data_IF_782889762338
#
_entry.id   IF_782889762338
#
_cell.length_a   1.000
_cell.length_b   1.000
_cell.length_c   1.000
_cell.angle_alpha   90.00
_cell.angle_beta   90.00
_cell.angle_gamma   90.00
#
_symmetry.space_group_name_H-M   'P 1'
#
loop_
_entity.id
_entity.type
_entity.pdbx_description
1 polymer ?
#
# COMPACT_ATOMS: atom_id res chain seq x y z
N UNK A 1 31.76 -33.14 -13.38
CA UNK A 1 32.06 -32.47 -11.87
C UNK A 1 32.78 -30.96 -12.57
N UNK A 2 32.28 -30.07 -12.86
CA UNK A 2 32.68 -28.78 -12.81
C UNK A 2 32.23 -28.17 -11.87
N UNK A 3 32.92 -28.09 -10.59
CA UNK A 3 32.48 -26.84 -9.77
C UNK A 3 32.77 -26.17 -10.49
N UNK A 4 31.84 -24.90 -10.09
CA UNK A 4 32.09 -23.25 -10.49
C UNK A 4 32.94 -22.56 -9.97
N UNK A 5 33.43 -21.62 -10.59
CA UNK A 5 34.32 -20.23 -9.92
C UNK A 5 35.58 -20.46 -10.06
N UNK A 6 36.12 -21.48 -10.76
CA UNK A 6 37.37 -21.75 -10.87
C UNK A 6 37.82 -22.26 -12.43
N UNK A 7 38.83 -21.68 -12.98
CA UNK A 7 39.83 -22.26 -14.16
C UNK A 7 41.16 -22.58 -13.86
N UNK A 8 41.18 -23.53 -14.21
CA UNK A 8 43.03 -24.43 -14.03
C UNK A 8 43.84 -23.32 -15.06
N UNK A 9 44.54 -22.52 -14.14
CA UNK A 9 45.61 -21.61 -14.92
C UNK A 9 46.58 -21.97 -15.49
N UNK A 10 47.43 -23.05 -14.52
CA UNK A 10 48.80 -23.85 -14.82
C UNK A 10 48.02 -25.18 -14.03
N UNK A 11 48.83 -26.26 -14.92
CA UNK A 11 49.02 -27.43 -14.23
C UNK A 11 50.42 -28.10 -14.70
N UNK A 12 51.00 -28.67 -13.64
CA UNK A 12 52.22 -29.23 -14.16
C UNK A 12 51.93 -30.80 -14.49
N UNK A 13 53.08 -31.44 -15.37
CA UNK A 13 52.49 -32.34 -16.13
C UNK A 13 52.72 -33.53 -14.68
N UNK A 14 51.62 -34.72 -14.52
CA UNK A 14 51.67 -35.89 -13.56
C UNK A 14 52.71 -36.57 -13.62
N UNK A 15 53.79 -36.67 -12.94
CA UNK A 15 54.52 -37.89 -12.89
C UNK A 15 54.32 -39.33 -12.25
N UNK A 16 53.38 -40.55 -12.65
CA UNK A 16 52.72 -41.03 -12.07
C UNK A 16 53.88 -42.32 -11.60
N UNK A 17 55.04 -42.08 -12.07
CA UNK A 17 56.07 -43.07 -11.39
C UNK A 17 56.31 -42.58 -9.79
N UNK A 18 56.34 -41.64 -9.15
CA UNK A 18 55.78 -41.32 -8.11
C UNK A 18 55.06 -41.30 -7.24
N UNK A 19 54.10 -42.48 -7.49
CA UNK A 19 52.55 -42.77 -6.89
C UNK A 19 51.90 -41.31 -6.32
N UNK A 20 51.23 -41.98 -4.72
CA UNK A 20 50.90 -40.54 -3.94
C UNK A 20 51.48 -39.14 -3.99
N UNK A 21 52.63 -39.53 -3.83
CA UNK A 21 53.64 -38.48 -3.59
C UNK A 21 54.07 -37.43 -4.68
N UNK A 22 53.74 -38.06 -6.10
CA UNK A 22 53.58 -37.06 -7.32
C UNK A 22 52.10 -36.40 -7.14
N UNK A 23 51.27 -37.19 -7.07
CA UNK A 23 49.53 -36.53 -6.55
C UNK A 23 49.84 -35.83 -5.39
N UNK A 24 50.46 -35.30 -4.63
CA UNK A 24 50.64 -34.45 -3.25
C UNK A 24 51.29 -33.07 -4.25
N UNK A 25 52.65 -33.41 -4.93
CA UNK A 25 53.39 -32.50 -5.71
C UNK A 25 52.67 -31.86 -6.30
N UNK A 26 51.92 -32.67 -7.41
CA UNK A 26 50.96 -32.42 -8.91
C UNK A 26 49.78 -31.08 -8.21
N UNK A 27 48.85 -31.59 -7.33
CA UNK A 27 47.65 -31.23 -5.95
C UNK A 27 48.33 -29.53 -5.88
N UNK A 28 49.88 -29.66 -5.34
CA UNK A 28 50.46 -28.16 -4.87
C UNK A 28 50.49 -27.83 -5.94
N UNK A 29 50.85 -27.95 -7.52
CA UNK A 29 51.22 -27.11 -8.45
C UNK A 29 50.45 -26.78 -9.39
N UNK A 30 49.53 -27.24 -9.06
CA UNK A 30 47.70 -26.74 -9.87
C UNK A 30 47.08 -25.25 -9.44
N UNK A 31 47.98 -24.20 -10.31
CA UNK A 31 47.01 -22.86 -9.70
C UNK A 31 45.62 -22.61 -10.90
N UNK A 32 44.72 -21.83 -9.55
CA UNK A 32 43.12 -21.88 -10.06
C UNK A 32 43.05 -20.37 -9.90
N UNK A 33 42.86 -20.36 -11.36
CA UNK A 33 42.58 -18.26 -11.41
C UNK A 33 40.78 -18.62 -11.47
N UNK A 34 40.24 -17.47 -10.41
CA UNK A 34 39.02 -16.88 -10.25
C UNK A 34 38.53 -16.29 -11.42
N UNK A 35 37.55 -16.92 -12.19
CA UNK A 35 37.19 -16.39 -13.50
C UNK A 35 35.73 -15.59 -13.03
N UNK A 36 35.64 -14.92 -12.97
CA UNK A 36 34.55 -14.00 -12.73
C UNK A 36 33.92 -13.19 -13.93
N UNK A 37 33.00 -14.12 -14.45
CA UNK A 37 32.20 -13.81 -15.29
C UNK A 37 31.22 -12.80 -15.11
N UNK A 38 31.43 -11.62 -15.81
CA UNK A 38 31.07 -10.37 -15.51
C UNK A 38 29.56 -10.18 -16.49
N UNK A 39 29.03 -11.51 -17.39
CA UNK A 39 28.13 -11.87 -17.57
C UNK A 39 27.04 -12.42 -16.50
N UNK A 40 27.09 -12.49 -15.15
CA UNK A 40 26.57 -12.95 -13.79
C UNK A 40 26.45 -11.77 -13.64
N UNK A 41 27.27 -10.72 -13.57
CA UNK A 41 26.74 -9.49 -13.18
C UNK A 41 25.84 -8.93 -13.65
N UNK A 42 26.10 -8.87 -15.14
CA UNK A 42 24.50 -8.41 -15.98
C UNK A 42 23.94 -8.97 -15.98
N UNK A 43 23.37 -10.00 -15.79
CA UNK A 43 22.02 -11.28 -15.22
C UNK A 43 21.52 -10.51 -14.34
N UNK A 44 22.39 -10.52 -13.19
CA UNK A 44 21.71 -10.24 -11.46
C UNK A 44 21.19 -8.51 -12.08
N UNK A 45 21.63 -8.13 -12.81
CA UNK A 45 21.68 -6.24 -13.43
C UNK A 45 19.85 -6.40 -14.13
N UNK A 46 20.28 -7.50 -15.02
CA UNK A 46 18.97 -7.91 -15.18
C UNK A 46 17.73 -8.15 -14.78
N UNK A 47 17.90 -8.88 -13.18
CA UNK A 47 17.08 -9.66 -12.93
C UNK A 47 16.51 -8.89 -11.38
N UNK A 48 17.32 -7.55 -11.04
CA UNK A 48 17.22 -6.99 -10.33
C UNK A 48 15.44 -6.16 -9.89
N UNK A 49 14.93 -5.49 -11.45
CA UNK A 49 14.06 -5.13 -11.69
C UNK A 49 12.99 -6.12 -11.40
N UNK A 50 13.47 -7.49 -11.46
CA UNK A 50 12.56 -8.36 -11.39
C UNK A 50 12.34 -9.48 -9.93
N UNK A 51 13.49 -8.84 -9.14
CA UNK A 51 13.45 -8.73 -8.06
C UNK A 51 13.08 -7.89 -6.55
N UNK A 52 12.96 -6.66 -7.51
CA UNK A 52 12.29 -5.27 -6.74
C UNK A 52 11.34 -4.73 -7.29
N UNK A 53 10.26 -6.19 -8.38
CA UNK A 53 8.65 -5.68 -8.75
C UNK A 53 8.30 -6.28 -7.33
N UNK A 54 7.82 -5.23 -6.21
CA UNK A 54 7.48 -5.12 -4.87
C UNK A 54 6.09 -5.57 -5.08
N UNK A 55 5.48 -6.91 -4.54
CA UNK A 55 3.83 -7.24 -4.18
C UNK A 55 3.51 -5.60 -4.48
N UNK A 56 2.09 -5.46 -4.94
CA UNK A 56 1.73 -3.93 -4.51
C UNK A 56 0.86 -4.28 -2.82
N UNK A 57 1.89 -3.87 -2.49
CA UNK A 57 2.06 -3.00 -1.03
C UNK A 57 0.15 -2.07 -1.02
N UNK A 58 -0.88 -2.87 -0.30
CA UNK A 58 -1.72 -2.05 -0.03
C UNK A 58 -1.07 -0.98 1.22
N UNK A 59 -1.29 0.43 0.47
CA UNK A 59 -0.97 1.18 1.71
C UNK A 59 -1.75 1.57 2.90
N UNK A 60 -1.77 1.63 4.41
CA UNK A 60 -2.32 0.92 5.03
C UNK A 60 -3.43 2.48 5.51
N UNK A 61 -3.42 3.43 4.61
CA UNK A 61 -4.31 5.07 4.75
C UNK A 61 -5.16 4.43 3.67
N UNK A 62 -4.70 4.82 2.36
CA UNK A 62 -5.23 4.65 0.99
C UNK A 62 -5.92 3.66 0.69
N UNK A 63 -5.63 3.09 0.97
CA UNK A 63 -5.98 1.39 0.83
C UNK A 63 -6.02 0.86 -0.25
N UNK A 64 -6.40 0.32 -1.54
CA UNK A 64 -5.69 0.47 -2.34
C UNK A 64 -5.90 1.56 -3.25
N UNK A 65 -6.70 2.44 -2.81
CA UNK A 65 -6.74 3.59 -3.63
C UNK A 65 -5.22 4.41 -3.70
N UNK A 66 -5.24 5.31 -4.33
CA UNK A 66 -3.94 6.38 -4.11
C UNK A 66 -4.28 7.68 -3.69
N UNK A 67 -5.14 8.09 -3.68
CA UNK A 67 -6.01 9.15 -2.75
C UNK A 67 -6.88 9.06 -1.94
N UNK A 68 -6.80 10.35 -0.74
CA UNK A 68 -7.72 9.90 0.32
C UNK A 68 -7.96 11.26 1.22
N UNK A 69 -9.21 10.78 1.82
CA UNK A 69 -9.44 12.43 2.43
C UNK A 69 -9.62 11.58 3.79
N UNK A 70 -9.07 12.24 4.53
CA UNK A 70 -9.47 12.30 6.30
C UNK A 70 -10.59 13.05 6.10
N UNK A 71 -11.89 12.80 6.77
CA UNK A 71 -12.66 13.40 7.59
C UNK A 71 -13.05 13.30 8.61
N UNK A 72 -12.85 14.43 9.72
CA UNK A 72 -12.46 14.06 11.31
C UNK A 72 -13.60 15.64 11.68
N UNK A 73 -14.55 14.60 12.78
CA UNK A 73 -15.72 15.17 13.46
C UNK A 73 -14.82 15.92 14.89
N UNK A 74 -15.19 17.80 14.33
CA UNK A 74 -14.85 17.84 15.66
C UNK A 74 -16.34 18.65 17.22
N UNK A 75 -16.88 17.64 16.56
CA UNK A 75 -17.79 17.61 18.26
C UNK A 75 -17.49 17.57 19.43
N UNK A 76 -18.05 18.52 20.28
CA UNK A 76 -17.55 18.34 21.76
C UNK A 76 -17.13 17.01 22.18
N UNK A 77 -18.20 15.79 21.69
CA UNK A 77 -17.78 14.30 22.97
C UNK A 77 -16.65 13.73 21.80
N UNK A 78 -16.16 14.59 20.69
CA UNK A 78 -14.79 14.11 20.49
C UNK A 78 -13.64 14.95 20.85
N UNK A 79 -13.91 15.44 21.76
CA UNK A 79 -12.73 16.25 22.27
C UNK A 79 -11.96 15.33 23.48
N UNK A 80 -12.47 14.65 23.94
CA UNK A 80 -11.75 13.16 24.63
C UNK A 80 -10.70 12.50 24.10
N UNK A 81 -10.66 12.35 22.77
CA UNK A 81 -10.35 11.42 21.74
C UNK A 81 -9.11 12.10 21.00
N UNK A 82 -9.24 13.63 20.53
CA UNK A 82 -8.57 14.39 19.86
C UNK A 82 -6.53 14.07 19.89
N UNK A 83 -6.59 13.78 20.58
CA UNK A 83 -5.11 13.75 21.39
C UNK A 83 -4.34 12.20 20.43
N UNK A 84 -5.56 11.17 20.65
CA UNK A 84 -5.24 10.11 20.35
C UNK A 84 -5.44 9.91 18.81
N UNK A 85 -6.60 10.30 18.20
CA UNK A 85 -6.49 10.80 16.54
C UNK A 85 -5.30 11.60 16.07
N UNK A 86 -5.07 12.72 16.64
CA UNK A 86 -3.46 12.95 16.30
C UNK A 86 -2.42 12.36 16.34
N UNK A 87 -2.16 11.85 17.08
CA UNK A 87 -1.20 10.46 17.34
C UNK A 87 -1.43 9.46 16.33
N UNK A 88 -2.44 8.96 15.63
CA UNK A 88 -2.85 8.09 14.09
C UNK A 88 -2.34 8.67 13.44
N UNK A 89 -3.21 10.18 13.02
CA UNK A 89 -2.47 10.67 11.63
C UNK A 89 -1.18 11.14 11.63
N UNK A 90 -0.44 11.46 12.60
CA UNK A 90 0.75 11.45 12.54
C UNK A 90 1.35 9.84 11.87
N UNK A 91 1.23 8.82 12.88
CA UNK A 91 1.66 7.53 12.31
C UNK A 91 1.48 7.31 11.09
N UNK A 92 0.13 7.42 10.50
CA UNK A 92 -0.22 7.52 9.06
C UNK A 92 0.44 8.14 7.87
N UNK A 93 0.42 9.45 8.30
CA UNK A 93 1.50 10.84 7.49
C UNK A 93 2.57 10.13 7.39
N UNK A 94 3.51 10.14 8.43
CA UNK A 94 4.63 9.28 8.66
C UNK A 94 4.87 8.03 7.38
N UNK A 95 4.21 7.25 7.95
CA UNK A 95 4.14 5.69 7.31
C UNK A 95 4.08 5.95 5.99
N UNK A 96 3.14 6.87 5.55
CA UNK A 96 3.09 7.40 3.74
C UNK A 96 3.98 7.84 3.11
N UNK A 97 5.11 8.99 3.96
CA UNK A 97 6.00 9.50 3.58
C UNK A 97 6.96 8.93 3.57
N UNK A 98 7.41 7.93 4.83
CA UNK A 98 8.49 6.70 4.22
C UNK A 98 8.95 5.81 3.84
N UNK A 99 7.19 5.59 3.23
CA UNK A 99 6.84 4.59 2.24
C UNK A 99 7.06 5.42 0.57
N UNK A 100 7.11 6.70 0.43
CA UNK A 100 7.73 7.69 -0.87
C UNK A 100 8.57 7.99 -1.09
N UNK A 101 9.18 7.94 -0.10
CA UNK A 101 10.93 7.46 -0.24
C UNK A 101 11.62 6.41 -0.59
N UNK A 102 11.30 5.11 -0.09
CA UNK A 102 11.43 3.65 -0.17
C UNK A 102 10.90 3.64 -2.12
N UNK A 103 9.88 4.41 -2.48
CA UNK A 103 9.90 4.19 -3.65
C UNK A 103 10.53 5.36 -4.75
N UNK A 104 11.12 6.25 -4.31
CA UNK A 104 12.19 6.97 -5.00
C UNK A 104 13.38 5.83 -5.55
N UNK A 105 13.52 4.94 -4.76
CA UNK A 105 15.01 4.39 -4.71
C UNK A 105 14.42 2.84 -5.41
N UNK A 106 12.61 2.99 -5.90
CA UNK A 106 12.31 2.46 -6.86
C UNK A 106 11.72 2.82 -8.63
N UNK A 107 12.35 4.42 -9.05
CA UNK A 107 12.40 4.67 -10.00
C UNK A 107 10.49 5.13 -10.46
N UNK A 108 9.70 4.66 -10.26
CA UNK A 108 8.28 4.81 -10.87
C UNK A 108 7.19 5.02 -9.75
N UNK A 109 7.71 5.42 -8.62
CA UNK A 109 6.45 5.55 -7.47
C UNK A 109 5.19 6.40 -7.73
N UNK A 110 3.65 5.86 -8.07
CA UNK A 110 2.61 6.92 -8.20
C UNK A 110 2.72 7.58 -6.94
N UNK A 111 2.58 9.17 -7.05
CA UNK A 111 2.15 9.81 -6.02
C UNK A 111 0.87 9.39 -5.04
N UNK A 112 0.84 9.73 -3.81
CA UNK A 112 -0.58 9.80 -3.01
C UNK A 112 -1.27 11.03 -2.94
N UNK A 113 -2.25 10.87 -2.77
CA UNK A 113 -3.12 12.47 -2.79
C UNK A 113 -3.78 12.69 -1.47
N UNK A 114 -3.77 14.08 -0.63
CA UNK A 114 -4.49 13.88 0.31
C UNK A 114 -5.06 15.04 0.19
N UNK A 115 -6.42 14.78 1.24
CA UNK A 115 -7.06 16.17 1.87
C UNK A 115 -7.44 15.86 2.84
N UNK A 116 -7.69 17.00 3.89
CA UNK A 116 -8.25 17.19 5.46
C UNK A 116 -9.89 17.63 5.77
N UNK A 117 -10.62 17.16 5.36
CA UNK A 117 -11.97 17.90 5.90
C UNK A 117 -12.27 17.64 7.42
N UNK A 118 -12.33 18.92 7.80
CA UNK A 118 -12.88 18.83 9.36
C UNK A 118 -14.35 19.35 9.34
N UNK A 119 -15.14 18.91 10.07
CA UNK A 119 -16.56 19.07 10.41
C UNK A 119 -17.01 19.22 12.03
N UNK A 120 -18.31 20.10 12.18
CA UNK A 120 -18.82 20.33 13.32
C UNK A 120 -20.42 20.61 12.39
N UNK A 121 -20.95 21.50 12.92
CA UNK A 121 -21.94 22.40 12.08
C UNK A 121 -21.86 22.76 11.18
N UNK A 122 -20.69 23.00 10.56
CA UNK A 122 -20.11 23.39 9.25
C UNK A 122 -19.05 22.37 8.90
N UNK A 123 -18.64 21.93 7.30
CA UNK A 123 -17.26 21.67 6.78
C UNK A 123 -16.59 22.50 6.37
N UNK A 124 -15.49 22.44 6.80
CA UNK A 124 -14.16 22.90 5.95
C UNK A 124 -13.23 22.31 5.83
N UNK A 125 -12.51 22.52 4.26
CA UNK A 125 -11.77 21.65 3.57
C UNK A 125 -10.13 22.38 3.91
N UNK A 126 -9.36 21.67 4.09
CA UNK A 126 -7.91 22.49 4.39
C UNK A 126 -7.10 22.83 2.83
N UNK A 127 -7.43 22.24 1.71
CA UNK A 127 -6.69 22.89 0.52
C UNK A 127 -7.76 23.00 -0.16
N UNK A 128 -9.14 22.42 -0.26
CA UNK A 128 -10.67 22.56 -1.33
C UNK A 128 -10.18 21.46 -2.59
N UNK A 129 -9.06 20.76 -2.57
CA UNK A 129 -8.67 20.03 -3.49
C UNK A 129 -7.69 18.50 -2.88
N UNK A 130 -7.50 17.36 -3.31
CA UNK A 130 -6.62 16.40 -3.24
C UNK A 130 -5.36 16.86 -3.57
N UNK A 131 -4.21 17.11 -2.86
CA UNK A 131 -2.66 17.49 -3.11
C UNK A 131 -1.91 16.37 -2.69
N UNK A 132 -0.76 16.03 -3.63
CA UNK A 132 -0.10 14.75 -3.70
C UNK A 132 0.59 14.92 -2.35
N UNK A 133 0.88 14.02 -1.85
CA UNK A 133 1.51 13.82 -0.29
C UNK A 133 2.79 14.17 -0.59
N UNK A 134 3.50 15.18 -0.02
CA UNK A 134 4.54 15.59 0.23
C UNK A 134 5.09 15.99 1.39
N UNK A 135 6.42 15.93 2.01
CA UNK A 135 6.75 16.50 3.58
C UNK A 135 5.66 17.68 3.63
N UNK A 136 5.79 19.08 3.37
CA UNK A 136 5.15 20.14 3.07
C UNK A 136 3.54 20.13 3.53
N UNK A 137 3.11 19.32 2.40
CA UNK A 137 2.02 19.07 3.01
C UNK A 137 1.12 18.03 4.24
N UNK A 138 1.71 16.96 3.70
CA UNK A 138 2.01 16.33 5.55
C UNK A 138 1.51 17.26 6.56
N UNK A 139 3.04 18.16 6.73
CA UNK A 139 3.46 19.10 7.79
C UNK A 139 2.02 19.97 7.80
N UNK A 140 1.24 20.22 6.87
CA UNK A 140 0.37 21.50 7.14
C UNK A 140 -0.83 20.15 7.24
N UNK A 141 -1.13 19.34 6.93
CA UNK A 141 -2.34 18.47 7.52
C UNK A 141 -1.95 18.20 8.82
N UNK A 142 -1.08 17.81 9.42
CA UNK A 142 -0.60 17.53 10.80
C UNK A 142 -0.67 19.06 11.90
N UNK A 143 -0.53 20.03 11.07
CA UNK A 143 -0.39 21.25 11.53
C UNK A 143 -2.13 21.48 12.19
N UNK A 144 -3.03 21.26 10.70
CA UNK A 144 -4.55 21.40 11.08
C UNK A 144 -5.21 20.53 11.76
N UNK A 145 -4.36 19.37 12.05
CA UNK A 145 -4.74 18.45 13.28
C UNK A 145 -4.82 18.84 14.59
N UNK A 146 -3.37 19.51 14.88
CA UNK A 146 -3.06 19.42 16.29
C UNK A 146 -3.59 20.80 16.49
N UNK A 147 -4.12 21.89 15.85
CA UNK A 147 -5.10 23.12 15.71
C UNK A 147 -6.69 22.55 15.86
N UNK A 148 -6.93 21.74 16.04
CA UNK A 148 -8.16 21.37 16.18
C UNK A 148 -8.94 21.72 17.44
N UNK A 149 -9.97 22.59 17.58
CA UNK A 149 -10.92 22.57 18.60
C UNK A 149 -12.16 22.28 18.32
N UNK A 150 -12.99 22.04 19.44
CA UNK A 150 -14.49 21.17 19.46
C UNK A 150 -15.17 22.54 19.08
N UNK A 151 -15.81 21.79 18.08
CA UNK A 151 -17.37 23.14 17.37
C UNK A 151 -18.28 22.50 18.21
N UNK A 152 -19.71 22.97 17.56
CA UNK A 152 -21.00 22.99 18.19
C UNK A 152 -21.29 22.43 16.84
N UNK A 153 -22.50 21.37 17.32
CA UNK A 153 -23.18 19.93 16.71
C UNK A 153 -22.27 19.41 15.64
N UNK A 154 -22.88 18.41 15.11
CA UNK A 154 -21.95 17.53 14.05
C UNK A 154 -23.15 17.42 12.50
N UNK A 155 -22.28 17.83 11.93
CA UNK A 155 -23.03 17.58 10.36
C UNK A 155 -22.14 16.90 9.67
N UNK A 156 -22.39 15.58 9.05
CA UNK A 156 -21.52 14.84 8.13
C UNK A 156 -21.67 15.01 6.89
N UNK A 157 -23.07 15.37 7.14
CA UNK A 157 -23.64 15.66 5.28
C UNK A 157 -22.82 16.53 4.74
N UNK A 158 -22.49 18.39 5.65
CA UNK A 158 -21.80 18.68 4.96
C UNK A 158 -20.51 18.63 4.32
N UNK A 159 -19.95 17.73 5.16
CA UNK A 159 -18.17 17.20 4.90
C UNK A 159 -18.28 15.93 3.86
N UNK A 160 -19.32 15.30 3.71
CA UNK A 160 -19.52 14.33 2.41
C UNK A 160 -19.73 15.27 1.18
N UNK A 161 -21.05 16.36 1.50
CA UNK A 161 -20.86 17.40 0.40
C UNK A 161 -19.75 17.61 -0.45
N UNK A 162 -18.40 18.39 0.52
CA UNK A 162 -16.85 18.67 0.62
C UNK A 162 -16.36 17.79 -0.66
N UNK A 163 -16.41 16.62 0.38
CA UNK A 163 -15.47 15.31 -0.17
C UNK A 163 -16.04 15.32 -2.12
N UNK A 164 -17.61 14.79 -2.24
CA UNK A 164 -18.09 14.74 -3.56
C UNK A 164 -17.75 15.61 -4.22
N UNK A 165 -17.42 16.90 -4.01
CA UNK A 165 -16.76 18.03 -5.09
C UNK A 165 -15.43 17.57 -5.26
N UNK A 166 -14.73 17.57 -4.39
CA UNK A 166 -13.12 17.33 -4.57
C UNK A 166 -12.82 15.99 -4.95
N UNK A 167 -13.65 14.76 -4.99
CA UNK A 167 -13.78 13.55 -5.65
C UNK A 167 -13.94 13.80 -7.48
N UNK A 168 -14.46 14.26 -7.23
CA UNK A 168 -15.39 14.69 -8.92
C UNK A 168 -14.13 15.39 -9.18
N UNK A 169 -13.98 16.25 -8.67
CA UNK A 169 -12.77 17.40 -9.35
C UNK A 169 -11.49 16.64 -9.72
N UNK A 170 -11.04 15.36 -8.62
CA UNK A 170 -9.74 14.47 -8.72
C UNK A 170 -9.71 13.88 -9.97
N UNK A 171 -11.18 13.11 -10.32
CA UNK A 171 -11.62 12.46 -10.91
C UNK A 171 -10.44 10.88 -10.87
N UNK A 172 -10.20 10.45 -9.68
CA UNK A 172 -9.68 9.11 -9.16
C UNK A 172 -10.28 8.57 -8.42
N UNK A 173 -10.35 7.29 -8.08
CA UNK A 173 -10.56 6.25 -6.61
C UNK A 173 -9.92 7.25 -5.72
N UNK A 174 -10.70 7.47 -4.50
CA UNK A 174 -10.87 8.04 -3.22
C UNK A 174 -11.19 7.20 -1.93
N UNK A 175 -10.25 7.14 -0.81
CA UNK A 175 -11.15 6.53 0.13
C UNK A 175 -10.89 7.54 0.97
N UNK A 176 -12.25 7.65 1.76
CA UNK A 176 -12.83 8.55 2.62
C UNK A 176 -12.51 7.65 3.92
N UNK A 177 -11.33 8.65 5.00
CA UNK A 177 -11.32 7.79 6.39
C UNK A 177 -12.03 8.55 7.29
N UNK A 178 -13.44 8.03 7.67
CA UNK A 178 -14.52 9.39 8.35
C UNK A 178 -13.90 8.95 9.95
N UNK A 179 -13.57 9.64 10.56
CA UNK A 179 -13.02 9.49 11.96
C UNK A 179 -14.46 10.13 13.05
N UNK A 180 -15.04 9.71 13.70
CA UNK A 180 -16.64 10.25 14.39
C UNK A 180 -16.99 9.26 15.40
N UNK A 181 -17.16 9.70 16.63
CA UNK A 181 -18.04 9.02 17.36
C UNK A 181 -19.68 8.12 16.81
N UNK A 182 -20.08 8.92 15.64
CA UNK A 182 -21.50 8.38 15.18
C UNK A 182 -22.74 9.09 15.98
N UNK A 183 -22.27 9.98 16.86
CA UNK A 183 -23.73 10.64 17.32
C UNK A 183 -23.69 11.79 16.75
N UNK A 184 -24.45 11.72 15.25
CA UNK A 184 -24.60 12.70 14.11
C UNK A 184 -25.94 11.82 13.47
N UNK A 185 -27.09 13.06 13.53
CA UNK A 185 -28.41 12.81 13.24
C UNK A 185 -28.39 12.45 11.19
N UNK A 186 -27.43 12.91 10.77
CA UNK A 186 -27.40 13.07 9.37
C UNK A 186 -27.01 11.98 8.76
N UNK A 187 -26.15 10.66 9.36
CA UNK A 187 -26.02 9.78 8.87
C UNK A 187 -27.00 9.18 8.89
N UNK A 188 -28.25 8.57 9.46
CA UNK A 188 -29.36 7.95 9.15
C UNK A 188 -29.96 8.45 7.68
N UNK A 189 -30.01 9.59 7.51
CA UNK A 189 -30.85 10.81 6.91
C UNK A 189 -29.67 10.10 5.07
N UNK A 190 -28.65 10.33 5.43
CA UNK A 190 -27.50 10.17 4.19
C UNK A 190 -27.92 8.41 3.81
N UNK A 191 -27.96 7.63 4.52
CA UNK A 191 -28.34 6.20 4.46
C UNK A 191 -29.21 6.03 3.57
N UNK A 192 -30.10 6.20 4.23
CA UNK A 192 -31.87 6.48 3.58
C UNK A 192 -31.75 6.81 1.95
N UNK A 193 -31.12 8.06 1.46
CA UNK A 193 -30.78 8.50 0.73
C UNK A 193 -30.22 7.67 -0.27
N UNK A 194 -28.78 7.13 0.35
CA UNK A 194 -28.06 6.31 -0.63
C UNK A 194 -28.92 4.70 -0.76
N UNK A 195 -29.81 4.71 -0.52
CA UNK A 195 -30.72 3.30 -0.66
C UNK A 195 -31.69 3.80 -1.19
N UNK A 196 -32.56 4.94 -1.17
CA UNK A 196 -33.57 5.55 -2.45
C UNK A 196 -33.28 5.43 -3.51
N UNK A 197 -32.29 6.30 -3.69
CA UNK A 197 -31.29 6.61 -5.40
C UNK A 197 -30.35 6.62 -5.50
N UNK A 198 -29.41 5.40 -4.69
CA UNK A 198 -27.92 5.08 -4.47
C UNK A 198 -27.04 5.55 -6.37
N UNK A 199 -27.97 5.52 -7.47
CA UNK A 199 -27.43 5.94 -8.58
C UNK A 199 -26.73 7.54 -8.55
N UNK A 200 -27.76 7.91 -7.88
CA UNK A 200 -28.12 9.43 -8.12
C UNK A 200 -26.54 9.97 -6.96
N UNK A 201 -26.66 9.27 -5.98
CA UNK A 201 -25.48 9.52 -4.48
C UNK A 201 -24.46 9.27 -5.41
N UNK A 202 -24.10 8.28 -6.14
CA UNK A 202 -22.85 7.42 -6.59
C UNK A 202 -22.99 8.73 -8.30
N UNK A 203 -23.39 10.07 -8.70
CA UNK A 203 -23.25 10.52 -9.77
C UNK A 203 -22.61 12.01 -9.14
N UNK A 204 -22.61 11.90 -7.64
CA UNK A 204 -22.24 13.28 -7.29
C UNK A 204 -20.70 13.33 -6.89
N UNK A 205 -20.25 12.07 -6.60
CA UNK A 205 -18.88 11.61 -6.95
C UNK A 205 -18.35 11.86 -8.27
N UNK A 206 -19.07 11.95 -9.28
CA UNK A 206 -18.47 11.59 -10.87
C UNK A 206 -18.70 9.92 -11.19
N UNK A 207 -19.75 9.41 -10.24
CA UNK A 207 -19.69 7.96 -11.13
C UNK A 207 -20.61 7.99 -12.38
N UNK A 208 -20.61 7.26 -13.19
CA UNK A 208 -21.64 6.75 -14.37
C UNK A 208 -21.85 5.23 -13.87
N UNK A 209 -22.93 4.73 -14.55
CA UNK A 209 -23.56 3.84 -14.01
C UNK A 209 -22.94 2.54 -14.96
N UNK A 210 -21.93 1.99 -14.11
CA UNK A 210 -21.67 0.85 -14.77
C UNK A 210 -19.52 1.09 -14.42
N UNK A 211 -19.70 2.18 -13.69
CA UNK A 211 -18.28 2.90 -13.68
C UNK A 211 -17.54 2.29 -12.72
N UNK A 212 -16.19 1.89 -12.50
CA UNK A 212 -15.99 1.17 -10.97
C UNK A 212 -15.99 2.18 -10.06
N UNK A 213 -16.36 1.95 -8.90
CA UNK A 213 -16.22 2.72 -7.65
C UNK A 213 -14.83 3.90 -6.98
N UNK A 214 -15.61 5.46 -7.35
CA UNK A 214 -14.60 6.28 -7.59
C UNK A 214 -14.38 6.66 -5.88
N UNK A 215 -15.16 6.00 -4.99
CA UNK A 215 -15.09 6.32 -3.19
C UNK A 215 -15.50 5.06 -2.75
N UNK A 216 -14.92 5.46 -1.27
CA UNK A 216 -14.68 4.01 -0.85
C UNK A 216 -15.13 4.93 0.89
N UNK A 217 -15.81 4.58 1.53
CA UNK A 217 -16.28 5.68 3.16
C UNK A 217 -15.70 4.70 3.96
N UNK A 218 -14.90 4.45 4.69
CA UNK A 218 -14.65 3.70 6.17
C UNK A 218 -14.56 4.64 7.16
N UNK A 219 -15.46 3.98 7.71
CA UNK A 219 -15.85 5.13 9.32
C UNK A 219 -14.48 4.07 10.54
N UNK A 220 -14.29 5.24 11.30
CA UNK A 220 -13.51 4.79 12.39
C UNK A 220 -14.28 5.61 13.80
N UNK A 221 -14.98 4.92 14.85
CA UNK A 221 -15.23 5.19 15.90
C UNK A 221 -13.56 5.59 16.65
N UNK A 222 -13.80 6.39 18.08
CA UNK A 222 -13.06 6.36 18.97
C UNK A 222 -12.26 5.33 19.41
N UNK A 223 -13.16 4.36 20.18
CA UNK A 223 -12.64 3.24 20.39
C UNK A 223 -11.85 2.20 20.00
N UNK A 224 -12.24 2.57 18.22
CA UNK A 224 -10.90 1.50 17.63
C UNK A 224 -9.79 2.02 17.47
N UNK A 225 -9.25 3.42 17.58
CA UNK A 225 -8.10 3.57 17.81
C UNK A 225 -7.38 3.08 19.06
N UNK A 226 -7.93 2.48 19.99
CA UNK A 226 -6.82 1.53 20.98
C UNK A 226 -6.50 0.36 20.74
N UNK A 227 -7.04 -0.43 19.45
CA UNK A 227 -7.28 -1.57 18.96
C UNK A 227 -5.38 -1.60 18.63
N UNK A 228 -5.01 -2.39 19.43
CA UNK A 228 -3.31 -2.89 19.19
C UNK A 228 -3.53 -3.93 17.85
N UNK A 229 -4.47 -5.08 17.95
CA UNK A 229 -4.64 -5.79 16.83
C UNK A 229 -5.78 -5.16 15.52
N UNK A 230 -4.70 -4.49 14.57
CA UNK A 230 -5.61 -3.63 13.44
C UNK A 230 -5.73 -4.79 12.38
N UNK A 231 -5.59 -5.98 12.82
CA UNK A 231 -5.72 -6.54 11.36
C UNK A 231 -6.95 -7.50 11.93
N UNK A 232 -7.89 -7.48 12.98
CA UNK A 232 -8.38 -8.47 13.47
C UNK A 232 -9.87 -7.26 12.94
N UNK A 233 -10.83 -7.97 12.41
CA UNK A 233 -12.49 -7.89 12.13
C UNK A 233 -12.84 -7.01 13.60
N UNK A 234 -13.55 -5.78 13.68
CA UNK A 234 -13.94 -5.46 14.76
C UNK A 234 -15.12 -5.74 14.39
N UNK A 235 -15.97 -5.67 15.28
CA UNK A 235 -17.39 -5.54 15.28
C UNK A 235 -17.99 -4.64 15.79
N UNK A 236 -19.05 -3.60 14.96
CA UNK A 236 -20.13 -2.63 15.63
C UNK A 236 -20.12 -2.58 16.66
N UNK A 237 -20.20 -2.11 18.64
CA UNK A 237 -20.69 -1.93 19.22
C UNK A 237 -21.48 -0.86 19.70
N UNK A 238 -23.13 -1.15 19.63
CA UNK A 238 -23.90 -0.12 20.16
C UNK A 238 -25.01 0.49 18.70
N UNK A 239 -25.99 1.10 19.34
CA UNK A 239 -26.33 1.77 17.47
C UNK A 239 -26.01 3.04 16.73
N UNK A 240 -24.88 3.41 17.28
CA UNK A 240 -24.15 4.29 16.86
C UNK A 240 -22.97 4.02 15.83
N UNK A 241 -22.08 3.14 16.16
CA UNK A 241 -21.19 2.30 15.65
C UNK A 241 -21.98 0.95 14.57
N UNK A 242 -23.49 1.08 14.62
CA UNK A 242 -23.88 -0.05 14.05
C UNK A 242 -24.42 1.31 12.66
N UNK A 243 -24.76 2.27 12.95
CA UNK A 243 -25.20 3.13 11.69
C UNK A 243 -23.77 3.28 10.82
N UNK A 244 -22.89 4.09 11.14
CA UNK A 244 -21.45 4.05 10.50
C UNK A 244 -21.22 2.84 9.66
N UNK A 245 -21.30 1.59 10.25
CA UNK A 245 -21.09 0.27 9.53
C UNK A 245 -22.19 0.31 8.71
N UNK A 246 -23.39 0.16 8.79
CA UNK A 246 -24.13 0.41 7.74
C UNK A 246 -24.06 1.29 6.87
N UNK A 247 -23.39 2.76 7.20
CA UNK A 247 -23.31 3.96 6.31
C UNK A 247 -22.37 3.73 4.78
N UNK A 248 -20.68 3.20 5.91
CA UNK A 248 -19.76 2.51 5.20
C UNK A 248 -20.20 1.43 4.00
N UNK A 249 -20.83 0.62 4.43
CA UNK A 249 -21.21 -0.75 3.84
C UNK A 249 -22.08 -0.22 2.33
N UNK A 250 -22.91 0.69 2.49
CA UNK A 250 -23.56 1.87 1.20
C UNK A 250 -22.68 2.35 0.58
N UNK A 251 -21.35 3.06 0.82
CA UNK A 251 -20.71 3.80 0.06
C UNK A 251 -18.97 2.76 0.23
N UNK A 252 -19.46 1.16 -0.18
CA UNK A 252 -18.17 0.54 -0.93
C UNK A 252 -17.32 0.62 0.25
N UNK A 253 -17.04 0.96 1.04
CA UNK A 253 -16.00 0.88 2.19
C UNK A 253 -16.25 0.04 3.80
N UNK A 254 -16.17 0.01 4.64
CA UNK A 254 -16.15 -0.58 6.36
C UNK A 254 -16.21 -0.51 7.29
N UNK A 255 -16.59 -0.60 8.43
CA UNK A 255 -16.52 -0.08 9.54
C UNK A 255 -15.22 -0.65 10.06
N UNK A 256 -14.59 0.45 10.96
CA UNK A 256 -13.01 0.25 11.53
C UNK A 256 -11.87 -0.03 10.51
N UNK A 257 -10.93 -0.77 10.79
CA UNK A 257 -9.56 -1.09 10.48
C UNK A 257 -9.76 -2.14 9.32
N UNK A 258 -9.68 -1.70 8.08
CA UNK A 258 -9.57 -2.88 7.17
C UNK A 258 -8.22 -3.91 7.50
N UNK A 259 -7.36 -3.15 7.89
CA UNK A 259 -5.69 -4.01 8.11
C UNK A 259 -4.47 -3.59 7.37
N UNK A 260 -3.43 -3.06 7.21
CA UNK A 260 -2.71 -2.25 8.67
C UNK A 260 -3.30 -0.94 8.53
N UNK A 261 -3.54 0.05 9.49
CA UNK A 261 -4.92 0.95 9.77
C UNK A 261 -5.91 0.56 8.60
N UNK A 262 -5.51 0.37 7.60
CA UNK A 262 -7.25 0.36 7.11
C UNK A 262 -6.63 -0.92 5.20
N UNK A 263 -6.37 -1.66 5.56
CA UNK A 263 -6.61 -2.89 4.88
C UNK A 263 -6.86 -3.68 3.63
N UNK A 264 -6.15 -5.09 3.61
CA UNK A 264 -6.25 -5.97 3.25
C UNK A 264 -7.47 -6.73 3.18
N UNK A 265 -8.43 -6.13 2.36
CA UNK A 265 -8.88 -7.57 1.73
C UNK A 265 -8.04 -8.54 1.59
N UNK A 266 -8.30 -9.52 2.45
CA UNK A 266 -7.75 -10.76 2.01
C UNK A 266 -7.64 -11.17 0.32
N UNK A 267 -6.51 -11.03 -0.40
CA UNK A 267 -6.75 -11.13 -1.53
C UNK A 267 -7.10 -12.55 -1.63
N UNK A 268 -8.06 -13.45 -2.25
CA UNK A 268 -8.71 -14.33 -2.36
C UNK A 268 -7.15 -15.31 -2.77
N UNK A 269 -7.55 -16.85 -1.76
CA UNK A 269 -6.33 -17.56 -1.60
C UNK A 269 -6.10 -18.01 -3.45
N UNK A 270 -6.97 -17.82 -4.00
CA UNK A 270 -6.57 -17.95 -5.38
C UNK A 270 -5.44 -17.35 -6.32
N UNK A 271 -5.33 -15.96 -5.61
CA UNK A 271 -4.67 -14.77 -6.12
C UNK A 271 -3.32 -15.15 -6.11
N UNK A 272 -3.12 -15.24 -4.28
CA UNK A 272 -1.69 -15.70 -3.78
C UNK A 272 -1.41 -16.94 -5.15
N UNK A 273 -1.89 -17.86 -4.99
CA UNK A 273 -1.71 -19.21 -5.99
C UNK A 273 -1.38 -19.01 -7.27
N UNK A 274 -2.03 -17.77 -7.93
CA UNK A 274 -1.50 -17.52 -9.23
C UNK A 274 -0.52 -16.70 -9.26
N UNK A 275 -0.38 -15.85 -8.40
CA UNK A 275 0.98 -15.10 -8.55
C UNK A 275 1.93 -15.89 -7.94
N UNK A 276 2.31 -16.87 -7.30
CA UNK A 276 2.90 -18.22 -7.04
C UNK A 276 3.60 -18.88 -8.40
N UNK A 277 2.21 -19.44 -9.00
CA UNK A 277 2.22 -20.09 -10.32
C UNK A 277 3.03 -19.29 -11.43
N UNK A 278 2.57 -17.70 -11.74
CA UNK A 278 3.27 -16.95 -12.71
C UNK A 278 4.92 -16.80 -12.44
N UNK A 279 5.41 -16.75 -11.29
CA UNK A 279 6.41 -16.27 -10.55
C UNK A 279 7.24 -17.66 -10.93
N UNK A 280 6.88 -18.79 -10.22
CA UNK A 280 7.39 -20.43 -10.88
C UNK A 280 7.67 -20.61 -12.41
N UNK A 281 6.35 -20.53 -13.32
CA UNK A 281 6.65 -19.97 -14.38
C UNK A 281 7.60 -18.89 -15.22
N UNK A 282 7.58 -18.41 -14.76
CA UNK A 282 8.50 -17.23 -15.13
C UNK A 282 10.26 -17.35 -15.01
N UNK A 283 10.63 -18.07 -13.29
CA UNK A 283 11.67 -18.51 -13.23
C UNK A 283 12.01 -19.82 -14.21
N UNK A 284 11.42 -21.03 -14.02
CA UNK A 284 11.18 -22.07 -15.22
C UNK A 284 11.87 -21.54 -16.94
N UNK A 285 10.56 -20.50 -16.95
CA UNK A 285 11.07 -19.79 -18.76
C UNK A 285 12.59 -19.40 -18.41
N UNK A 286 12.69 -18.76 -17.41
CA UNK A 286 14.45 -17.86 -17.51
C UNK A 286 15.52 -19.38 -17.46
N UNK A 287 15.10 -19.66 -16.44
CA UNK A 287 16.34 -20.89 -16.44
C UNK A 287 16.03 -21.80 -17.55
N UNK A 288 14.84 -22.47 -18.49
CA UNK A 288 15.13 -22.86 -19.35
C UNK A 288 15.39 -22.38 -20.49
N UNK A 289 15.59 -20.63 -20.65
CA UNK A 289 16.36 -19.95 -21.86
C UNK A 289 17.81 -20.15 -21.20
N UNK A 290 18.42 -19.89 -20.00
CA UNK A 290 19.66 -19.80 -19.95
C UNK A 290 20.36 -21.56 -20.04
N UNK A 291 19.28 -22.42 -19.99
CA UNK A 291 19.54 -23.71 -20.29
C UNK A 291 20.27 -24.09 -21.86
N UNK A 292 19.19 -23.28 -22.62
CA UNK A 292 19.35 -23.50 -24.06
C UNK A 292 20.45 -22.57 -24.70
N UNK A 293 20.48 -21.49 -24.37
CA UNK A 293 21.33 -20.42 -25.01
C UNK A 293 22.57 -20.96 -24.61
N UNK A 294 23.14 -20.75 -23.55
CA UNK A 294 24.40 -20.97 -22.87
C UNK A 294 25.12 -22.36 -23.76
N UNK A 295 24.67 -23.36 -23.89
CA UNK A 295 25.65 -24.18 -25.01
C UNK A 295 25.72 -23.96 -26.02
N UNK A 296 25.06 -23.08 -26.79
CA UNK A 296 25.27 -22.63 -28.27
C UNK A 296 26.06 -21.50 -28.01
N UNK A 297 25.59 -20.49 -27.26
CA UNK A 297 27.00 -19.32 -27.34
C UNK A 297 28.31 -19.85 -26.94
N UNK A 298 28.34 -21.10 -26.05
CA UNK A 298 29.58 -21.83 -25.76
C UNK A 298 30.17 -21.93 -26.90
N UNK A 299 29.49 -22.68 -27.64
CA UNK A 299 29.85 -23.70 -29.27
C UNK A 299 30.27 -22.71 -29.95
N UNK A 300 30.27 -21.17 -30.22
CA UNK A 300 30.74 -20.27 -31.32
C UNK A 300 32.11 -19.71 -30.83
N UNK A 301 32.19 -19.98 -29.56
CA UNK A 301 33.19 -18.93 -29.05
C UNK A 301 34.28 -20.36 -28.55
#
# INVERSE_FOLDING_TARGET
FRQAWFAIESQPEFDASKGFAGLAIWAKGVRLKKSWDWRWLLLLLLLLPFLFRGCPESDPIAGKTKSFIIVLDRSSSMQPHFAKVQEEARKTLNSINDSSLKRFLGFFGRAYYVDLISYDSEAKSLFNELRPVTKETAEQVLQEINSLQSGGGTNLKSAMTLAEQEIKKHGKETTLCIITDGADGSIAGMSKEIESDKTAVESRFGMTKGDRPLVHANTLSPRLLDVTNRKARVAPEGPEENQLAHFSSLLYGAFGFTGTAFGQRGMPASYKGWNTLLWLTRMAIIAGAIAYVYPRLRAQF
#
